data_IF_485538506331
#
_entry.id   IF_485538506331
#
_cell.length_a   1.000
_cell.length_b   1.000
_cell.length_c   1.000
_cell.angle_alpha   90.00
_cell.angle_beta   90.00
_cell.angle_gamma   90.00
#
_symmetry.space_group_name_H-M   'P 1'
#
loop_
_entity.id
_entity.type
_entity.pdbx_description
1 polymer ?
#
# COMPACT_ATOMS: atom_id res chain seq x y z
N UNK A 1 -2.99 -13.02 -27.69
CA UNK A 1 -3.93 -12.19 -27.74
C UNK A 1 -5.29 -12.40 -26.35
N UNK A 2 -5.00 -11.67 -25.48
CA UNK A 2 -5.80 -11.14 -24.19
C UNK A 2 -7.37 -10.74 -25.20
N UNK A 3 -8.43 -11.62 -25.04
CA UNK A 3 -9.83 -11.45 -25.22
C UNK A 3 -10.39 -10.25 -24.79
N UNK A 4 -11.28 -8.98 -25.30
CA UNK A 4 -11.70 -8.09 -24.46
C UNK A 4 -12.82 -8.70 -23.29
N UNK A 5 -13.48 -9.90 -23.31
CA UNK A 5 -14.03 -10.09 -21.91
C UNK A 5 -13.43 -10.79 -20.41
N UNK A 6 -12.07 -11.31 -20.29
CA UNK A 6 -11.43 -10.96 -19.09
C UNK A 6 -10.96 -9.93 -18.69
N UNK A 7 -11.22 -8.76 -19.15
CA UNK A 7 -11.05 -7.23 -18.77
C UNK A 7 -12.52 -6.53 -18.06
N UNK A 8 -13.27 -7.27 -18.01
CA UNK A 8 -14.47 -6.57 -17.57
C UNK A 8 -14.76 -7.30 -16.17
N UNK A 9 -13.64 -8.51 -15.74
CA UNK A 9 -14.27 -8.39 -14.27
C UNK A 9 -12.98 -8.36 -13.20
N UNK A 10 -11.76 -7.55 -13.58
CA UNK A 10 -11.16 -6.70 -12.91
C UNK A 10 -11.54 -5.01 -12.47
N UNK A 11 -12.50 -4.78 -11.36
CA UNK A 11 -12.50 -3.29 -11.04
C UNK A 11 -11.43 -3.48 -10.31
N UNK A 12 -10.19 -3.36 -10.32
CA UNK A 12 -8.65 -2.78 -9.72
C UNK A 12 -9.08 -0.61 -9.66
N UNK A 13 -9.37 -0.64 -8.68
CA UNK A 13 -8.96 0.58 -8.55
C UNK A 13 -7.60 1.32 -7.59
N UNK A 14 -7.06 2.29 -7.86
CA UNK A 14 -5.95 2.67 -7.43
C UNK A 14 -5.92 3.57 -6.81
N UNK A 15 -5.25 4.34 -5.77
CA UNK A 15 -5.80 5.53 -5.05
C UNK A 15 -4.43 5.91 -4.69
N UNK A 16 -4.35 7.11 -5.35
CA UNK A 16 -2.68 7.89 -4.63
C UNK A 16 -3.19 9.54 -3.97
N UNK A 17 -2.55 9.63 -2.97
CA UNK A 17 -2.49 10.66 -1.98
C UNK A 17 -0.34 11.50 -1.93
N UNK A 18 -0.51 12.61 -1.51
CA UNK A 18 -1.41 14.24 -1.24
C UNK A 18 -0.36 15.21 -1.93
N UNK A 19 -1.05 16.45 -2.54
CA UNK A 19 -0.20 17.83 -3.59
C UNK A 19 -0.60 18.51 -2.25
N UNK A 20 -1.50 19.03 -1.61
CA UNK A 20 -1.99 19.81 -0.89
C UNK A 20 -1.01 20.75 0.28
N UNK A 21 -0.30 19.78 0.92
CA UNK A 21 0.85 20.64 1.93
C UNK A 21 1.62 21.57 1.50
N UNK A 22 2.01 21.08 0.14
CA UNK A 22 3.40 22.08 -0.92
C UNK A 22 2.69 22.82 -1.31
N UNK A 23 0.85 22.94 -1.73
CA UNK A 23 -0.03 24.01 -2.34
C UNK A 23 -0.01 25.14 -1.16
N UNK A 24 -0.12 24.85 0.00
CA UNK A 24 -0.48 25.40 1.60
C UNK A 24 0.25 26.71 1.80
N UNK A 25 1.71 25.73 1.32
CA UNK A 25 3.24 26.23 1.81
C UNK A 25 3.49 27.56 0.83
N UNK A 26 2.97 27.37 -0.39
CA UNK A 26 3.42 28.24 -1.41
C UNK A 26 2.35 29.60 -1.27
N UNK A 27 1.21 29.07 -0.80
CA UNK A 27 0.05 30.70 -0.72
C UNK A 27 0.31 31.33 0.52
N UNK A 28 1.20 30.73 1.44
CA UNK A 28 1.73 31.84 2.60
C UNK A 28 2.84 32.08 2.50
N UNK A 29 3.59 32.67 1.06
CA UNK A 29 4.66 32.79 1.35
C UNK A 29 6.14 32.07 1.74
N UNK A 30 5.84 31.06 2.15
CA UNK A 30 6.85 30.18 2.73
C UNK A 30 7.37 30.75 4.05
N UNK A 31 6.81 31.24 4.59
CA UNK A 31 7.21 32.37 5.74
C UNK A 31 6.81 31.35 7.06
N UNK A 32 7.65 30.49 7.76
CA UNK A 32 7.59 29.83 9.11
C UNK A 32 7.05 30.70 10.38
N UNK A 33 5.56 31.11 11.02
CA UNK A 33 5.25 31.37 12.07
C UNK A 33 4.60 30.54 12.38
N UNK A 34 4.40 30.88 13.95
CA UNK A 34 2.63 29.92 15.02
C UNK A 34 1.81 29.60 14.48
N UNK A 35 1.29 30.71 13.77
CA UNK A 35 0.18 30.69 13.19
C UNK A 35 -0.36 30.15 11.65
N UNK A 36 0.69 30.51 10.83
CA UNK A 36 1.08 29.06 9.66
C UNK A 36 0.83 27.67 10.48
N UNK A 37 1.65 27.65 11.52
CA UNK A 37 1.81 26.57 11.85
C UNK A 37 0.40 25.40 12.34
N UNK A 38 0.09 26.54 13.43
CA UNK A 38 -1.45 25.76 13.65
C UNK A 38 -2.43 25.70 12.32
N UNK A 39 -2.66 26.99 11.79
CA UNK A 39 -3.67 26.23 10.43
C UNK A 39 -3.39 25.16 9.68
N UNK A 40 -1.68 25.38 9.43
CA UNK A 40 -1.50 24.12 8.81
C UNK A 40 -1.67 22.82 9.00
N UNK A 41 -1.86 22.86 10.51
CA UNK A 41 -1.73 21.54 11.26
C UNK A 41 -3.26 21.44 11.03
N UNK A 42 -4.55 22.37 11.30
CA UNK A 42 -5.32 22.36 11.23
C UNK A 42 -6.02 21.61 10.17
N UNK A 43 -5.54 22.18 9.09
CA UNK A 43 -6.29 22.44 8.24
C UNK A 43 -5.72 20.59 7.22
N UNK A 44 -4.30 19.83 7.51
CA UNK A 44 -3.80 18.42 7.26
C UNK A 44 -4.61 17.71 8.09
N UNK A 45 -4.94 18.19 9.35
CA UNK A 45 -6.03 17.69 10.43
C UNK A 45 -7.22 16.76 9.52
N UNK A 46 -8.07 18.27 9.05
CA UNK A 46 -8.92 17.82 8.73
C UNK A 46 -9.01 16.85 7.15
N UNK A 47 -8.19 17.43 6.34
CA UNK A 47 -8.30 16.84 5.05
C UNK A 47 -7.84 15.16 5.61
N UNK A 48 -7.08 14.89 6.43
CA UNK A 48 -6.52 13.60 6.69
C UNK A 48 -8.15 12.69 7.28
N UNK A 49 -8.67 13.53 8.19
CA UNK A 49 -10.04 12.95 8.47
C UNK A 49 -11.39 12.61 7.25
N UNK A 50 -11.23 13.56 6.10
CA UNK A 50 -12.30 13.63 5.50
C UNK A 50 -11.85 12.06 4.39
N UNK A 51 -10.13 12.40 4.31
CA UNK A 51 -9.57 10.90 3.64
C UNK A 51 -10.09 9.86 4.01
N UNK A 52 -10.00 9.81 5.07
CA UNK A 52 -10.35 8.29 5.91
C UNK A 52 -11.64 7.85 6.00
N UNK A 53 -12.11 9.15 6.07
CA UNK A 53 -14.19 9.06 5.78
C UNK A 53 -14.48 8.63 4.45
N UNK A 54 -13.89 9.31 3.43
CA UNK A 54 -14.03 9.11 1.69
C UNK A 54 -13.38 7.62 1.47
N UNK A 55 -12.23 6.87 2.26
CA UNK A 55 -11.76 5.63 1.91
C UNK A 55 -12.70 4.40 2.27
N UNK A 56 -13.17 4.95 3.66
CA UNK A 56 -14.65 4.06 4.34
C UNK A 56 -15.66 4.08 3.76
N UNK A 57 -16.32 5.12 3.23
CA UNK A 57 -17.68 5.08 2.26
C UNK A 57 -17.17 4.74 0.70
N UNK A 58 -16.14 4.98 -0.01
CA UNK A 58 -15.49 4.27 -0.87
C UNK A 58 -15.62 2.73 -0.67
N UNK A 59 -15.05 1.63 0.28
CA UNK A 59 -14.76 0.36 0.56
C UNK A 59 -16.24 -0.36 1.22
N UNK A 60 -17.19 1.18 1.50
CA UNK A 60 -18.34 0.32 1.79
C UNK A 60 -19.26 0.17 0.73
N UNK A 61 -19.05 1.12 -0.56
CA UNK A 61 -19.76 1.11 -1.99
C UNK A 61 -19.31 0.33 -2.67
N UNK A 62 -18.19 -0.81 -2.62
CA UNK A 62 -17.81 -1.39 -3.39
C UNK A 62 -18.61 -2.81 -3.27
N UNK A 63 -18.96 -4.01 -4.46
CA UNK A 63 -19.80 -4.80 -4.04
C UNK A 63 -18.15 -5.76 -3.25
N UNK A 64 -19.00 -6.42 -2.08
CA UNK A 64 -18.75 -7.37 -0.84
C UNK A 64 -17.50 -8.44 -1.82
N UNK A 65 -17.84 -9.09 -2.97
CA UNK A 65 -17.04 -9.80 -3.88
C UNK A 65 -16.29 -9.71 -4.62
N UNK A 66 -15.91 -7.99 -4.66
CA UNK A 66 -15.03 -7.85 -5.71
C UNK A 66 -13.58 -8.03 -5.13
N UNK A 67 -12.33 -8.02 -5.62
CA UNK A 67 -11.07 -8.10 -5.21
C UNK A 67 -10.70 -6.57 -4.34
N UNK A 68 -10.08 -6.62 -3.73
CA UNK A 68 -9.90 -5.08 -2.94
C UNK A 68 -8.45 -4.73 -3.15
N UNK A 69 -7.72 -4.10 -3.86
CA UNK A 69 -6.27 -3.40 -3.68
C UNK A 69 -6.00 -1.85 -3.33
N UNK A 70 -5.56 -1.51 -2.08
CA UNK A 70 -5.73 -0.61 -1.61
C UNK A 70 -4.09 0.08 -1.64
N UNK A 71 -4.20 1.04 -2.91
CA UNK A 71 -2.57 1.88 -3.16
C UNK A 71 -2.21 3.15 -2.08
N UNK A 72 -1.30 3.16 -1.26
CA UNK A 72 -1.01 4.43 -0.62
C UNK A 72 0.64 5.04 -0.54
N UNK A 73 1.32 5.73 -0.12
CA UNK A 73 2.79 6.16 -0.06
C UNK A 73 3.28 5.17 0.93
N UNK A 74 2.82 5.21 2.36
CA UNK A 74 3.56 5.09 3.41
C UNK A 74 3.32 3.83 3.78
N UNK A 75 4.15 2.97 4.45
CA UNK A 75 3.85 1.50 4.99
C UNK A 75 2.98 1.76 6.38
N UNK A 76 2.28 0.68 6.46
CA UNK A 76 1.40 0.10 7.19
C UNK A 76 2.29 -0.98 8.46
N UNK A 77 2.49 -1.99 7.59
CA UNK A 77 3.83 -2.79 7.90
C UNK A 77 5.09 -2.96 6.96
N UNK A 78 6.06 -2.63 7.64
CA UNK A 78 7.79 -2.39 6.75
C UNK A 78 8.09 -3.08 8.01
N UNK A 79 9.47 -4.26 7.48
CA UNK A 79 10.63 -4.32 8.03
C UNK A 79 11.81 -4.00 7.83
N UNK A 80 11.60 -2.68 7.01
CA UNK A 80 12.92 -1.61 6.74
C UNK A 80 13.19 -1.34 7.94
N UNK A 81 14.75 -1.50 8.35
CA UNK A 81 16.03 -0.58 9.47
C UNK A 81 15.59 1.06 9.12
N UNK A 82 15.28 1.85 8.17
CA UNK A 82 15.41 2.93 8.23
C UNK A 82 13.94 3.80 8.42
N UNK A 83 12.55 3.05 8.20
CA UNK A 83 11.37 3.96 8.17
C UNK A 83 10.37 3.38 8.88
N UNK A 84 10.84 2.26 8.81
CA UNK A 84 9.96 1.02 9.57
C UNK A 84 8.21 0.98 8.88
N UNK A 85 7.05 0.73 10.32
CA UNK A 85 6.09 0.66 10.33
C UNK A 85 4.61 2.04 10.50
N UNK A 86 4.51 2.68 10.07
CA UNK A 86 3.30 3.90 10.44
C UNK A 86 2.55 3.29 11.75
N UNK A 87 2.62 3.79 12.80
CA UNK A 87 1.77 3.06 14.04
C UNK A 87 0.48 3.61 13.93
N UNK A 88 0.68 4.60 13.65
CA UNK A 88 -1.42 5.72 12.95
C UNK A 88 -1.81 4.92 12.18
N UNK A 89 -1.14 4.68 10.85
CA UNK A 89 -1.91 3.99 9.82
C UNK A 89 -2.53 2.37 10.73
N UNK A 90 -1.62 1.96 10.77
CA UNK A 90 -1.99 0.85 11.91
C UNK A 90 -3.62 1.01 12.67
N UNK A 91 -3.49 2.44 13.47
CA UNK A 91 -4.82 2.33 14.26
C UNK A 91 -6.12 3.22 13.29
N UNK A 92 -5.78 4.02 12.37
CA UNK A 92 -6.64 4.58 11.86
C UNK A 92 -7.15 3.51 10.49
N UNK A 93 -6.79 3.37 9.67
CA UNK A 93 -6.79 2.49 8.26
C UNK A 93 -6.81 1.43 8.12
N UNK A 94 -5.77 0.61 9.18
CA UNK A 94 -6.00 -1.08 8.98
C UNK A 94 -7.20 -1.93 9.07
N UNK A 95 -7.87 -1.25 10.55
CA UNK A 95 -9.19 -1.41 10.98
C UNK A 95 -10.19 -1.51 9.98
N UNK A 96 -10.07 -0.38 8.96
CA UNK A 96 -11.08 -0.15 8.06
C UNK A 96 -10.86 -0.78 6.58
N UNK A 97 -9.68 -1.23 6.53
CA UNK A 97 -9.17 -2.17 5.19
C UNK A 97 -9.33 -3.73 5.46
N UNK A 98 -9.47 -3.66 7.11
CA UNK A 98 -9.89 -5.38 7.33
C UNK A 98 -11.21 -5.57 7.73
N UNK A 99 -12.06 -4.57 7.46
CA UNK A 99 -13.53 -4.64 7.83
C UNK A 99 -14.67 -5.25 6.58
N UNK A 100 -13.80 -4.12 5.13
CA UNK A 100 -13.97 -4.41 4.01
C UNK A 100 -13.31 -6.05 3.12
N UNK A 101 -12.29 -6.52 3.73
CA UNK A 101 -12.03 -7.65 2.91
C UNK A 101 -10.95 -7.35 2.40
N UNK A 102 -10.26 -6.09 2.10
CA UNK A 102 -9.02 -6.03 1.59
C UNK A 102 -7.83 -7.26 0.96
N UNK A 103 -7.79 -6.75 -0.06
CA UNK A 103 -6.76 -8.52 -0.45
C UNK A 103 -4.73 -7.70 -0.25
N UNK A 104 -4.95 -6.87 -0.57
CA UNK A 104 -3.77 -6.00 -0.85
C UNK A 104 -3.67 -4.55 -0.52
N UNK A 105 -2.76 -4.28 0.67
CA UNK A 105 -1.86 -3.03 0.62
C UNK A 105 -0.88 -2.55 0.00
N UNK A 106 -0.37 -1.88 -1.36
CA UNK A 106 0.59 -1.82 -1.85
C UNK A 106 1.35 -0.31 -1.63
N UNK A 107 2.52 -0.13 -1.43
CA UNK A 107 3.17 1.06 -0.83
C UNK A 107 4.56 1.23 -1.16
N UNK A 108 5.65 2.48 -0.91
CA UNK A 108 6.65 2.45 -1.11
C UNK A 108 7.06 3.09 -0.23
N UNK A 109 7.56 4.23 -0.49
CA UNK A 109 8.71 5.02 0.76
C UNK A 109 9.84 4.67 1.16
N UNK A 110 9.88 3.07 1.41
CA UNK A 110 10.77 2.20 1.93
C UNK A 110 11.92 1.94 0.48
N UNK A 111 12.24 2.33 0.57
CA UNK A 111 13.41 1.95 -0.66
C UNK A 111 14.26 0.11 -0.79
N UNK A 112 13.15 -0.57 -0.83
CA UNK A 112 13.45 -1.60 -0.96
C UNK A 112 11.71 -2.34 -1.20
N UNK A 113 12.16 -3.28 -2.13
CA UNK A 113 11.04 -4.53 -2.01
C UNK A 113 10.39 -5.58 -0.71
N UNK A 114 9.49 -5.49 -0.56
CA UNK A 114 9.00 -6.58 0.52
C UNK A 114 7.81 -7.31 0.46
N UNK A 115 7.36 -8.13 0.81
CA UNK A 115 5.92 -9.34 1.17
C UNK A 115 5.84 -9.37 2.48
N UNK A 116 5.46 -8.52 2.98
CA UNK A 116 4.77 -8.54 5.09
C UNK A 116 3.07 -9.09 4.96
N UNK A 117 2.85 -10.19 5.71
CA UNK A 117 1.85 -10.94 6.14
C UNK A 117 1.70 -11.37 7.48
N UNK A 118 0.82 -10.62 8.66
CA UNK A 118 0.58 -11.55 9.91
C UNK A 118 0.10 -12.75 9.37
N UNK A 119 0.35 -13.87 10.17
CA UNK A 119 -0.71 -14.94 10.32
C UNK A 119 -2.20 -14.68 10.88
N UNK A 120 -3.28 -15.34 10.30
CA UNK A 120 -4.46 -15.52 10.46
C UNK A 120 -4.81 -13.97 9.77
N UNK A 121 -4.72 -13.43 9.38
CA UNK A 121 -5.17 -12.48 8.72
C UNK A 121 -5.31 -12.17 6.95
N UNK A 122 -6.09 -11.85 6.55
CA UNK A 122 -6.91 -11.51 5.22
C UNK A 122 -5.52 -10.19 4.04
N UNK A 123 -5.43 -9.46 4.99
CA UNK A 123 -4.76 -8.72 4.53
C UNK A 123 -2.98 -8.78 4.54
N UNK A 124 -2.86 -8.64 3.35
CA UNK A 124 -1.34 -8.72 2.73
C UNK A 124 -0.39 -6.82 2.60
N UNK A 125 0.42 -6.82 2.73
CA UNK A 125 1.15 -5.87 2.26
C UNK A 125 2.74 -5.87 2.10
N UNK A 126 2.36 -5.17 0.97
CA UNK A 126 3.60 -5.25 -0.55
C UNK A 126 4.26 -3.70 -0.15
N UNK A 127 5.50 -3.79 0.03
CA UNK A 127 6.21 -2.71 -0.15
C UNK A 127 6.86 -2.96 -1.67
N UNK A 128 7.16 -1.86 -2.54
CA UNK A 128 7.38 -1.55 -4.12
C UNK A 128 8.47 -0.14 -4.08
N UNK A 129 8.68 0.40 -2.83
CA UNK A 129 10.02 1.23 -2.82
C UNK A 129 11.25 1.69 -3.52
N UNK A 130 11.88 0.44 -4.09
CA UNK A 130 13.22 0.41 -4.82
C UNK A 130 13.03 0.37 -6.04
N UNK A 131 12.24 1.61 -6.57
CA UNK A 131 12.03 2.15 -7.95
C UNK A 131 13.03 3.05 -8.66
N UNK A 132 14.13 3.45 -8.40
CA UNK A 132 15.59 4.02 -8.54
C UNK A 132 15.72 5.04 -8.27
N UNK A 133 15.42 5.57 -7.13
CA UNK A 133 15.69 6.89 -6.87
C UNK A 133 16.70 6.80 -5.56
N UNK A 134 17.76 7.51 -6.18
CA UNK A 134 19.55 7.18 -6.00
C UNK A 134 20.07 8.63 -5.45
N UNK A 135 19.86 9.23 -4.28
CA UNK A 135 20.55 10.32 -3.89
C UNK A 135 21.58 10.22 -3.30
N UNK A 136 22.27 8.94 -2.57
CA UNK A 136 22.85 8.29 -1.99
C UNK A 136 23.49 7.20 -2.01
N UNK A 137 24.49 6.77 -1.84
CA UNK A 137 25.31 5.41 -1.72
C UNK A 137 24.36 4.35 -0.67
N UNK A 138 23.54 4.69 0.31
CA UNK A 138 22.45 4.05 0.53
C UNK A 138 21.43 4.18 0.45
N UNK A 139 21.23 4.24 -0.90
CA UNK A 139 19.80 4.77 -0.93
C UNK A 139 18.84 3.43 -1.21
N UNK A 140 18.69 2.30 -0.66
CA UNK A 140 18.35 1.25 -0.87
C UNK A 140 18.64 0.80 0.83
N UNK A 141 16.98 0.90 1.59
CA UNK A 141 17.12 0.79 2.94
C UNK A 141 17.42 -0.93 3.32
N UNK A 142 17.66 -1.53 4.09
CA UNK A 142 18.24 -2.60 4.43
C UNK A 142 16.81 -2.92 5.11
N UNK A 143 16.95 -4.23 5.01
CA UNK A 143 15.22 -5.07 5.64
C UNK A 143 15.93 -5.94 6.52
N UNK A 144 14.90 -6.62 7.67
CA UNK A 144 15.03 -7.27 8.64
C UNK A 144 15.05 -8.46 8.23
N UNK A 145 15.44 -9.40 9.00
CA UNK A 145 15.41 -11.06 8.50
C UNK A 145 14.14 -11.30 8.90
N UNK A 146 13.56 -12.71 8.54
CA UNK A 146 12.28 -13.01 9.12
C UNK A 146 12.30 -13.33 10.28
N UNK A 147 13.04 -14.11 11.27
CA UNK A 147 13.30 -13.78 12.76
C UNK A 147 13.50 -12.93 13.44
N UNK A 148 13.74 -11.63 13.05
CA UNK A 148 13.86 -10.32 13.50
C UNK A 148 12.20 -9.89 13.44
N UNK A 149 11.67 -10.27 12.50
CA UNK A 149 10.65 -9.25 11.52
C UNK A 149 9.43 -10.37 11.83
N UNK A 150 8.59 -11.36 12.49
CA UNK A 150 7.78 -12.55 12.25
C UNK A 150 7.04 -12.36 11.35
N UNK A 151 6.44 -10.93 10.50
CA UNK A 151 4.85 -10.69 9.09
C UNK A 151 6.90 -10.08 8.09
N UNK A 152 7.61 -10.59 8.21
CA UNK A 152 8.04 -10.52 6.73
C UNK A 152 8.16 -12.00 6.09
N UNK A 153 7.25 -12.05 4.87
CA UNK A 153 7.51 -13.63 4.36
C UNK A 153 9.12 -12.98 3.39
N UNK A 154 9.07 -12.09 2.97
CA UNK A 154 10.06 -11.95 1.65
C UNK A 154 10.60 -10.29 1.87
N UNK A 155 11.54 -9.99 1.71
CA UNK A 155 12.72 -8.60 1.67
C UNK A 155 13.61 -8.89 1.35
N UNK A 156 14.25 -7.52 0.26
CA UNK A 156 15.25 -7.87 -0.31
C UNK A 156 15.56 -5.94 -0.29
N UNK A 157 16.66 -5.18 -0.59
CA UNK A 157 17.41 -4.22 -0.32
C UNK A 157 17.72 -4.26 -1.82
N UNK A 158 16.72 -4.19 -2.61
CA UNK A 158 16.97 -3.97 -4.39
C UNK A 158 16.49 -3.11 -4.97
N UNK A 159 16.66 -2.74 -6.44
CA UNK A 159 15.67 -2.32 -7.35
C UNK A 159 15.20 -3.03 -7.88
N UNK A 160 14.08 -2.21 -8.64
CA UNK A 160 13.03 -3.74 -9.23
C UNK A 160 11.25 -2.78 -8.78
N UNK A 161 10.58 -3.86 -9.69
CA UNK A 161 9.32 -3.65 -9.07
C UNK A 161 8.30 -4.72 -8.84
N UNK A 162 7.13 -4.43 -8.85
CA UNK A 162 6.17 -5.88 -8.47
C UNK A 162 5.09 -6.01 -9.61
N UNK A 163 5.22 -6.91 -10.49
CA UNK A 163 4.05 -7.62 -11.65
C UNK A 163 2.78 -7.96 -10.91
N UNK A 164 1.43 -7.63 -11.06
CA UNK A 164 0.38 -8.17 -10.68
C UNK A 164 -0.74 -8.74 -11.20
N UNK A 165 -0.71 -9.88 -11.09
CA UNK A 165 -1.68 -10.77 -12.38
C UNK A 165 -2.99 -10.84 -11.48
N UNK A 166 -4.25 -10.27 -11.56
CA UNK A 166 -4.98 -10.56 -11.16
C UNK A 166 -6.04 -11.73 -11.95
N UNK A 167 -6.62 -12.77 -11.05
CA UNK A 167 -7.19 -14.08 -11.57
C UNK A 167 -8.26 -13.58 -10.73
N UNK A 168 -9.62 -15.15 -11.72
CA UNK A 168 -10.49 -14.87 -10.44
C UNK A 168 -10.85 -15.15 -8.70
N UNK A 169 -10.02 -15.55 -8.65
CA UNK A 169 -9.59 -16.07 -6.99
C UNK A 169 -8.42 -16.16 -6.67
N UNK A 170 -7.56 -15.50 -7.34
CA UNK A 170 -6.31 -15.13 -6.63
C UNK A 170 -5.25 -14.24 -7.45
N UNK A 171 -4.71 -13.47 -6.87
CA UNK A 171 -3.59 -12.68 -7.27
C UNK A 171 -2.33 -13.32 -7.28
N UNK A 172 -1.57 -13.17 -8.55
CA UNK A 172 0.05 -14.03 -8.54
C UNK A 172 0.73 -12.84 -8.44
N UNK A 173 1.48 -12.57 -7.68
CA UNK A 173 2.74 -11.35 -7.62
C UNK A 173 4.08 -12.09 -8.01
N UNK A 174 4.89 -11.22 -8.51
CA UNK A 174 6.65 -11.24 -8.94
C UNK A 174 7.14 -10.23 -8.78
N UNK A 175 7.91 -10.59 -8.01
CA UNK A 175 9.04 -9.49 -7.63
C UNK A 175 10.43 -9.59 -8.37
N UNK A 176 10.19 -8.09 -9.58
CA UNK A 176 11.21 -8.31 -10.56
C UNK A 176 12.80 -7.64 -10.24
N UNK A 177 13.62 -7.67 -10.27
CA UNK A 177 15.03 -7.19 -9.81
C UNK A 177 14.85 -6.31 -11.10
N UNK A 178 16.16 -5.13 -10.71
CA UNK A 178 16.50 -4.20 -12.09
C UNK A 178 17.66 -5.08 -13.26
N UNK A 179 17.83 -6.47 -12.61
CA UNK A 179 18.18 -6.84 -13.92
C UNK A 179 16.95 -7.88 -15.14
N UNK A 180 15.69 -7.87 -14.11
CA UNK A 180 14.80 -8.38 -15.10
C UNK A 180 14.82 -10.09 -14.46
N UNK A 181 15.05 -10.40 -13.27
CA UNK A 181 15.41 -11.40 -12.80
C UNK A 181 13.74 -11.47 -11.54
N UNK A 182 13.22 -12.35 -11.50
CA UNK A 182 12.30 -12.72 -10.75
C UNK A 182 12.98 -13.47 -9.43
N UNK A 183 13.00 -12.51 -8.56
CA UNK A 183 13.78 -12.71 -6.95
C UNK A 183 12.86 -13.06 -5.73
N UNK A 184 11.19 -13.12 -6.07
CA UNK A 184 10.54 -14.01 -5.15
C UNK A 184 9.25 -13.94 -6.14
N UNK A 185 8.24 -14.78 -6.15
CA UNK A 185 6.65 -14.79 -6.95
C UNK A 185 5.70 -15.54 -5.67
N UNK A 186 4.44 -14.97 -6.03
CA UNK A 186 3.58 -15.80 -4.46
C UNK A 186 2.30 -15.72 -5.54
N UNK A 187 1.20 -16.60 -4.73
CA UNK A 187 -0.31 -16.21 -5.70
C UNK A 187 -0.84 -16.41 -3.70
N UNK A 188 -1.78 -15.24 -3.74
CA UNK A 188 -2.94 -15.08 -2.50
C UNK A 188 -3.77 -15.47 -3.16
N UNK A 189 -4.58 -16.26 -2.28
CA UNK A 189 -6.24 -16.77 -2.57
C UNK A 189 -6.99 -15.51 -2.20
N UNK A 190 -7.95 -14.94 -2.87
CA UNK A 190 -8.97 -13.94 -2.68
C UNK A 190 -10.02 -14.72 -2.65
N UNK A 191 -10.18 -16.14 -2.53
CA UNK A 191 -11.43 -16.50 -2.04
C UNK A 191 -12.18 -16.73 -3.08
N UNK A 192 -13.37 -17.55 -3.53
CA UNK A 192 -14.18 -17.87 -4.39
C UNK A 192 -15.50 -16.85 -4.07
N UNK A 193 -15.28 -15.41 -4.16
CA UNK A 193 -16.55 -14.90 -3.67
C UNK A 193 -17.82 -15.17 -4.14
N UNK A 194 -18.21 -15.85 -4.68
CA UNK A 194 -19.54 -16.00 -5.65
C UNK A 194 -20.00 -16.71 -4.45
N UNK A 195 -20.14 -17.28 -3.12
CA UNK A 195 -20.56 -18.21 -2.62
C UNK A 195 -21.10 -17.09 -1.37
N UNK A 196 -20.55 -15.95 -1.39
CA UNK A 196 -21.33 -14.80 -0.12
C UNK A 196 -22.54 -14.68 -0.50
N UNK A 197 -23.48 -15.49 0.52
CA UNK A 197 -24.72 -15.02 0.41
C UNK A 197 -25.14 -13.95 1.70
N UNK A 198 -25.03 -12.41 0.62
CA UNK A 198 -25.25 -11.59 1.59
C UNK A 198 -26.73 -11.62 2.52
N UNK A 199 -27.08 -12.24 3.62
CA UNK A 199 -28.09 -11.98 4.69
C UNK A 199 -28.92 -10.27 4.80
#
# INVERSE_FOLDING_TARGET
MLTSEALNDVECEAFFYSVEAREFGREHGGMLNMEFYIQMHEKISLEKREQIKWLDETLAAMDPKSMKIVVGHHAMESASLVHGPRPLMNVAIRPILKSYGVDLYICGHDHNLQHLHRRYEHLHHIVVGGGGFVTTPTSLHPVYSTPEYPALVYGDSTFGFVAATARKDSLHLEFIDYFGSIIYNTTIPTGDRRQITVR
#
